data_IF_591425142113
#
_entry.id   IF_591425142113
#
_cell.length_a   1.000
_cell.length_b   1.000
_cell.length_c   1.000
_cell.angle_alpha   90.00
_cell.angle_beta   90.00
_cell.angle_gamma   90.00
#
_symmetry.space_group_name_H-M   'P 1'
#
loop_
_entity.id
_entity.type
_entity.pdbx_description
1 polymer ?
#
# COMPACT_ATOMS: atom_id res chain seq x y z
N UNK A 1 8.29 9.09 1.82
CA UNK A 1 9.46 8.67 2.83
C UNK A 1 11.09 8.82 2.58
N UNK A 2 11.09 7.63 1.89
CA UNK A 2 12.35 7.37 1.33
C UNK A 2 13.23 8.21 0.04
N UNK A 3 12.46 10.13 -0.23
CA UNK A 3 13.01 10.87 -0.93
C UNK A 3 13.80 11.94 0.63
N UNK A 4 13.40 11.88 1.38
CA UNK A 4 13.95 12.30 2.20
C UNK A 4 14.94 11.58 3.34
N UNK A 5 14.69 10.74 3.09
CA UNK A 5 15.96 10.06 4.07
C UNK A 5 16.90 10.16 3.60
N UNK A 6 17.37 9.97 1.77
CA UNK A 6 18.22 10.10 0.76
C UNK A 6 18.86 11.47 0.71
N UNK A 7 18.43 12.28 1.09
CA UNK A 7 18.22 13.72 0.72
C UNK A 7 19.01 13.89 2.16
N UNK A 8 18.85 13.53 3.52
CA UNK A 8 19.40 13.28 5.01
C UNK A 8 18.88 14.23 5.33
N UNK A 9 17.27 14.70 5.14
CA UNK A 9 16.31 15.54 6.13
C UNK A 9 16.10 15.12 7.21
N UNK A 10 15.95 13.26 7.43
CA UNK A 10 15.91 12.59 8.33
C UNK A 10 16.64 11.51 8.32
N UNK A 11 17.16 11.18 10.04
CA UNK A 11 18.58 10.01 9.61
C UNK A 11 17.34 8.36 9.18
N UNK A 12 16.48 8.22 9.80
CA UNK A 12 15.12 7.57 9.80
C UNK A 12 13.98 7.31 9.50
N UNK A 13 13.20 6.80 8.45
CA UNK A 13 11.81 6.70 8.76
C UNK A 13 11.08 5.01 8.77
N UNK A 14 9.74 5.62 9.67
CA UNK A 14 9.21 4.30 9.78
C UNK A 14 7.65 4.39 9.31
N UNK A 15 7.22 3.95 8.51
CA UNK A 15 6.12 4.18 8.04
C UNK A 15 5.35 2.44 7.53
N UNK A 16 5.58 1.68 8.07
CA UNK A 16 5.01 0.18 7.31
C UNK A 16 5.54 0.44 5.58
N UNK A 17 7.43 0.49 5.52
CA UNK A 17 7.36 0.65 4.09
C UNK A 17 8.40 -0.71 4.08
N UNK A 18 7.57 -1.31 2.96
CA UNK A 18 7.70 -2.35 2.10
C UNK A 18 9.15 -2.64 2.04
N UNK A 19 10.25 -4.13 2.35
CA UNK A 19 11.27 -4.19 1.94
C UNK A 19 11.20 -5.08 0.19
N UNK A 20 11.44 -4.45 -0.56
CA UNK A 20 11.98 -4.44 -1.80
C UNK A 20 13.04 -3.88 -2.47
N UNK A 21 13.39 -5.37 -3.39
CA UNK A 21 14.81 -5.08 -3.95
C UNK A 21 15.37 -3.50 -4.88
N UNK A 22 14.27 -3.09 -5.09
CA UNK A 22 14.21 -1.79 -5.92
C UNK A 22 14.27 -0.68 -4.51
N UNK A 23 13.47 -0.67 -3.63
CA UNK A 23 13.63 0.34 -2.88
C UNK A 23 15.34 -0.08 -1.52
N UNK A 24 15.44 -0.93 -2.19
CA UNK A 24 16.94 -1.83 -1.46
C UNK A 24 18.44 -1.35 -1.96
N UNK A 25 17.92 -0.94 -3.38
CA UNK A 25 19.20 -0.30 -4.36
C UNK A 25 19.12 1.28 -3.64
N UNK A 26 18.01 2.05 -3.29
CA UNK A 26 17.77 2.69 -2.85
C UNK A 26 18.63 3.68 -1.51
N UNK A 27 18.20 2.72 -0.35
CA UNK A 27 18.19 3.03 0.90
C UNK A 27 18.97 1.81 1.71
N UNK A 28 19.37 1.78 2.99
CA UNK A 28 19.17 0.67 4.06
C UNK A 28 17.82 0.38 4.11
N UNK A 29 17.74 -0.88 4.93
CA UNK A 29 16.37 -1.59 5.76
C UNK A 29 17.04 -1.91 6.95
N UNK A 30 16.22 -1.60 8.08
CA UNK A 30 16.65 -2.76 9.32
C UNK A 30 16.02 -4.08 8.97
N UNK A 31 16.04 -5.02 10.03
CA UNK A 31 15.52 -6.36 9.95
C UNK A 31 13.89 -5.59 9.95
N UNK A 32 13.23 -6.58 9.33
CA UNK A 32 11.74 -6.37 9.26
C UNK A 32 11.42 -6.84 10.59
N UNK A 33 10.57 -5.55 11.29
CA UNK A 33 9.83 -5.86 12.42
C UNK A 33 8.51 -6.28 12.17
N UNK A 34 7.95 -6.62 10.80
CA UNK A 34 6.52 -7.01 10.12
C UNK A 34 6.66 -7.62 9.08
N UNK A 35 6.74 -9.06 9.40
CA UNK A 35 6.76 -10.34 8.12
C UNK A 35 5.20 -10.35 7.59
N UNK A 36 4.20 -10.39 8.20
CA UNK A 36 2.90 -10.64 7.03
C UNK A 36 1.99 -9.50 6.56
N UNK A 37 3.24 -8.58 5.41
CA UNK A 37 3.07 -7.82 4.46
C UNK A 37 1.96 -8.67 3.47
N UNK A 38 0.78 -8.44 3.43
CA UNK A 38 -0.29 -8.81 2.42
C UNK A 38 -0.90 -7.84 2.11
N UNK A 39 -0.95 -8.03 0.74
CA UNK A 39 -2.32 -7.12 -0.10
C UNK A 39 -3.53 -7.73 -0.48
N UNK A 40 -4.53 -6.54 -0.24
CA UNK A 40 -5.93 -7.08 -0.26
C UNK A 40 -6.74 -6.21 -0.86
N UNK A 41 -7.72 -6.22 -1.83
CA UNK A 41 -8.71 -5.58 -2.35
C UNK A 41 -10.01 -5.15 -1.11
N UNK A 42 -10.50 -4.18 -1.17
CA UNK A 42 -11.44 -3.70 -0.75
C UNK A 42 -12.58 -3.02 -1.35
N UNK A 43 -13.75 -3.18 -1.32
CA UNK A 43 -15.00 -2.56 -1.99
C UNK A 43 -16.12 -2.22 -1.06
N UNK A 44 -17.26 -1.42 -1.36
CA UNK A 44 -19.02 -1.14 -0.51
C UNK A 44 -19.34 -2.65 -0.58
N UNK A 45 -19.79 -3.11 0.35
CA UNK A 45 -20.71 -4.26 0.42
C UNK A 45 -22.15 -3.88 -0.59
N UNK A 46 -22.38 -4.70 -1.86
CA UNK A 46 -22.91 -4.84 -2.57
C UNK A 46 -22.77 -3.74 -3.80
N UNK A 47 -21.60 -3.13 -3.61
CA UNK A 47 -20.69 -2.33 -4.56
C UNK A 47 -19.92 -3.58 -5.93
N UNK A 48 -18.91 -2.85 -6.44
CA UNK A 48 -18.65 -3.42 -7.45
C UNK A 48 -17.54 -4.52 -7.69
N UNK A 49 -17.55 -5.67 -8.12
CA UNK A 49 -16.74 -6.91 -7.89
C UNK A 49 -15.53 -6.30 -8.71
N UNK A 50 -14.51 -6.96 -8.63
CA UNK A 50 -12.88 -6.67 -9.58
C UNK A 50 -13.27 -6.85 -10.76
N UNK A 51 -13.81 -7.52 -11.90
CA UNK A 51 -14.02 -7.73 -13.11
C UNK A 51 -14.71 -6.67 -13.65
N UNK A 52 -15.51 -5.63 -13.08
CA UNK A 52 -16.18 -4.59 -13.33
C UNK A 52 -15.67 -3.11 -12.95
N UNK A 53 -14.83 -3.24 -11.61
CA UNK A 53 -14.09 -2.01 -11.11
C UNK A 53 -12.89 -1.32 -12.20
N UNK A 54 -13.21 -0.23 -12.65
CA UNK A 54 -12.70 0.65 -13.19
C UNK A 54 -11.67 1.63 -12.32
N UNK A 55 -12.07 2.18 -11.11
CA UNK A 55 -11.14 3.24 -10.07
C UNK A 55 -10.40 2.92 -9.06
N UNK A 56 -9.35 2.58 -9.19
CA UNK A 56 -8.96 2.27 -7.86
C UNK A 56 -7.95 3.07 -7.06
N UNK A 57 -8.09 3.15 -5.74
CA UNK A 57 -7.61 3.46 -4.93
C UNK A 57 -6.05 3.04 -4.43
N UNK A 58 -4.66 4.12 -4.63
CA UNK A 58 -3.69 3.38 -4.12
C UNK A 58 -3.22 4.84 -3.45
N UNK A 59 -2.46 4.26 -2.59
CA UNK A 59 -1.41 5.23 -1.27
C UNK A 59 -0.08 6.04 -2.68
N UNK A 60 0.16 6.68 -2.54
CA UNK A 60 0.66 7.79 -3.22
C UNK A 60 2.00 7.24 -2.75
N UNK A 61 3.15 6.68 -3.79
CA UNK A 61 4.32 6.58 -3.28
C UNK A 61 4.48 4.86 -2.60
N UNK A 62 3.46 4.13 -2.95
CA UNK A 62 3.58 3.01 -1.71
C UNK A 62 3.66 1.98 -2.86
N UNK A 63 4.26 0.44 -2.60
CA UNK A 63 4.28 -0.69 -2.85
C UNK A 63 2.69 -1.15 -4.07
N UNK A 64 1.57 -0.71 -3.45
CA UNK A 64 0.39 -0.97 -4.07
C UNK A 64 0.04 0.22 -5.09
N UNK A 65 0.28 1.39 -5.22
CA UNK A 65 0.84 2.01 -6.76
C UNK A 65 1.46 1.33 -7.71
N UNK A 66 2.99 0.89 -7.14
CA UNK A 66 3.70 0.57 -8.60
C UNK A 66 3.51 -0.75 -8.94
N UNK A 67 2.66 -1.93 -7.93
CA UNK A 67 2.03 -2.70 -7.92
C UNK A 67 0.65 -2.90 -9.40
N UNK A 68 -0.35 -1.68 -8.95
CA UNK A 68 -1.45 -1.39 -9.81
C UNK A 68 -1.02 -0.78 -10.98
N UNK A 69 0.38 0.23 -11.20
CA UNK A 69 0.73 0.54 -12.71
C UNK A 69 1.05 -0.47 -13.50
N UNK A 70 2.04 -1.24 -13.18
CA UNK A 70 2.78 -2.78 -13.36
C UNK A 70 1.44 -3.92 -14.07
N UNK A 71 1.12 -3.68 -12.90
CA UNK A 71 0.15 -5.28 -12.96
C UNK A 71 -1.09 -5.50 -13.27
N UNK A 72 -1.66 -3.89 -12.81
CA UNK A 72 -3.74 -4.14 -13.27
C UNK A 72 -3.99 -3.14 -14.02
N UNK A 73 -3.25 -3.26 -15.29
CA UNK A 73 -3.56 -2.28 -16.23
C UNK A 73 -4.94 -1.46 -16.51
N UNK A 74 -5.90 -2.86 -16.21
CA UNK A 74 -7.40 -2.55 -16.45
C UNK A 74 -8.00 -1.47 -15.13
N UNK A 75 -7.34 -0.96 -14.67
CA UNK A 75 -8.21 0.00 -13.23
C UNK A 75 -7.09 1.18 -13.39
N UNK A 76 -7.78 2.38 -13.06
CA UNK A 76 -7.55 3.66 -13.26
C UNK A 76 -6.89 3.81 -11.80
N UNK A 77 -5.67 3.86 -11.58
CA UNK A 77 -5.28 4.58 -10.45
C UNK A 77 -5.59 5.89 -9.80
N UNK A 78 -6.35 6.24 -8.62
CA UNK A 78 -6.64 7.52 -7.92
C UNK A 78 -5.65 7.53 -7.04
N UNK A 79 -4.54 8.49 -6.66
CA UNK A 79 -3.58 8.25 -5.53
C UNK A 79 -4.10 9.08 -4.67
N UNK A 80 -4.12 8.23 -3.11
CA UNK A 80 -4.53 9.69 -2.03
C UNK A 80 -3.23 9.82 -1.15
N UNK A 81 -3.42 10.01 -0.41
CA UNK A 81 -2.44 10.95 0.73
C UNK A 81 -2.84 10.08 2.43
N UNK A 82 -4.30 10.14 2.00
CA UNK A 82 -4.90 9.49 3.34
C UNK A 82 -5.83 8.84 2.90
N UNK A 83 -6.16 7.42 3.81
CA UNK A 83 -6.78 6.50 3.14
C UNK A 83 -8.39 6.54 4.00
N UNK A 84 -9.07 7.65 4.82
CA UNK A 84 -10.10 8.51 4.89
C UNK A 84 -10.63 8.87 4.16
N UNK A 85 -10.14 10.23 3.39
CA UNK A 85 -10.58 10.24 1.91
C UNK A 85 -10.62 9.42 0.77
N UNK A 86 -9.60 8.48 0.63
CA UNK A 86 -9.94 7.79 0.11
C UNK A 86 -11.55 6.82 0.02
N UNK A 87 -11.34 6.26 1.29
CA UNK A 87 -12.86 5.79 1.65
C UNK A 87 -13.91 6.50 1.64
N UNK A 88 -14.31 7.86 1.90
CA UNK A 88 -15.64 8.61 1.69
C UNK A 88 -15.55 8.99 -0.04
N UNK A 89 -14.58 8.73 -0.98
CA UNK A 89 -14.64 8.50 -1.96
C UNK A 89 -14.97 7.47 -2.42
N UNK A 90 -14.79 6.26 -2.10
CA UNK A 90 -15.41 4.99 -1.97
C UNK A 90 -16.60 5.28 -2.14
N UNK A 91 -17.79 5.59 -0.75
CA UNK A 91 -18.77 5.45 -0.64
C UNK A 91 -19.49 6.59 -1.35
N UNK A 92 -18.81 7.34 -1.73
CA UNK A 92 -19.35 8.29 -2.76
C UNK A 92 -19.41 7.95 -4.56
N UNK A 93 -19.06 6.46 -4.47
CA UNK A 93 -19.04 5.81 -5.56
C UNK A 93 -17.85 6.69 -6.86
N UNK A 94 -16.90 7.22 -6.33
CA UNK A 94 -15.85 7.73 -7.24
C UNK A 94 -14.68 7.21 -7.43
N UNK A 95 -14.34 6.28 -6.54
CA UNK A 95 -13.61 5.26 -6.31
C UNK A 95 -14.50 3.98 -6.47
N UNK A 96 -13.94 2.69 -6.99
CA UNK A 96 -14.90 1.64 -7.11
C UNK A 96 -13.92 0.71 -6.05
N UNK A 97 -12.95 0.55 -5.47
CA UNK A 97 -12.24 -0.16 -4.86
C UNK A 97 -10.58 -0.01 -4.24
N UNK A 98 -10.28 -0.30 -3.64
CA UNK A 98 -9.12 0.14 -2.18
C UNK A 98 -8.35 -0.64 -2.04
N UNK A 99 -6.79 -0.46 -2.50
CA UNK A 99 -5.88 -1.80 -2.54
C UNK A 99 -5.03 -1.26 -1.74
N UNK A 100 -4.66 -1.86 -0.74
CA UNK A 100 -3.83 -2.04 0.45
C UNK A 100 -3.59 -2.97 1.59
N UNK A 101 -2.43 -2.83 2.40
CA UNK A 101 -2.30 -4.17 3.72
C UNK A 101 -3.26 -4.74 4.53
N UNK A 102 -3.08 -6.13 3.71
CA UNK A 102 -4.80 -6.98 4.72
C UNK A 102 -5.19 -6.52 6.33
N UNK A 103 -3.66 -6.16 7.09
CA UNK A 103 -4.17 -5.99 8.37
C UNK A 103 -4.85 -4.74 8.62
N UNK A 104 -3.87 -3.66 7.81
CA UNK A 104 -4.54 -2.32 7.76
C UNK A 104 -5.78 -2.40 7.33
N UNK A 105 -6.39 -2.96 6.46
CA UNK A 105 -8.00 -3.07 6.07
C UNK A 105 -8.87 -3.55 7.05
N UNK A 106 -8.35 -4.19 7.59
CA UNK A 106 -9.27 -5.24 8.47
C UNK A 106 -9.42 -4.62 9.56
N UNK A 107 -8.45 -3.68 10.20
CA UNK A 107 -8.62 -2.84 11.48
C UNK A 107 -9.71 -1.51 10.78
N UNK A 108 -9.46 -1.16 9.65
CA UNK A 108 -10.59 0.12 8.88
C UNK A 108 -12.20 -0.39 9.25
N UNK A 109 -11.91 -1.79 8.09
CA UNK A 109 -13.77 -2.39 8.45
C UNK A 109 -14.09 -2.66 9.81
N UNK A 110 -13.23 -2.53 10.95
CA UNK A 110 -14.21 -2.47 12.42
C UNK A 110 -14.66 -1.11 12.60
N UNK A 111 -14.08 -0.07 11.76
CA UNK A 111 -14.86 1.07 11.46
C UNK A 111 -15.94 1.56 10.75
N UNK A 112 -15.56 0.95 9.54
CA UNK A 112 -16.53 1.18 8.05
C UNK A 112 -17.37 -0.46 7.97
N UNK A 113 -18.21 -0.61 8.64
CA UNK A 113 -18.94 -2.27 8.35
C UNK A 113 -19.48 -1.91 7.06
N UNK A 114 -19.66 -0.98 6.40
CA UNK A 114 -19.99 -0.84 4.87
C UNK A 114 -18.82 -1.75 4.00
N UNK A 115 -17.80 -1.93 4.53
CA UNK A 115 -16.87 -2.39 3.62
C UNK A 115 -16.77 -3.88 3.90
N UNK A 116 -16.11 -4.82 2.26
CA UNK A 116 -15.80 -6.04 2.43
C UNK A 116 -14.45 -6.15 1.45
N UNK A 117 -13.59 -7.29 2.17
CA UNK A 117 -13.13 -7.46 0.98
C UNK A 117 -13.35 -8.08 -0.52
N UNK A 118 -13.06 -8.24 -1.12
CA UNK A 118 -13.28 -8.37 -2.53
C UNK A 118 -12.27 -9.25 -3.83
N UNK A 119 -12.04 -10.42 -3.97
CA UNK A 119 -11.48 -11.17 -4.46
C UNK A 119 -10.59 -12.04 -3.51
N UNK A 120 -9.47 -12.58 -3.79
CA UNK A 120 -8.37 -13.53 -3.00
C UNK A 120 -7.51 -12.55 -2.38
N UNK A 121 -6.40 -12.55 -1.89
CA UNK A 121 -5.60 -11.55 -1.27
C UNK A 121 -4.26 -12.14 -2.49
N UNK A 122 -3.99 -10.85 -2.85
CA UNK A 122 -2.76 -10.29 -3.66
C UNK A 122 -1.05 -10.77 -3.42
N UNK A 123 -1.18 -11.76 -3.74
CA UNK A 123 0.30 -12.36 -3.57
C UNK A 123 1.15 -11.93 -5.12
N UNK A 124 2.08 -11.02 -4.95
CA UNK A 124 2.96 -10.77 -5.82
C UNK A 124 4.44 -10.68 -5.01
N UNK A 125 4.98 -11.56 -5.18
CA UNK A 125 7.18 -11.50 -4.45
C UNK A 125 7.65 -10.27 -4.67
N UNK A 126 7.22 -9.51 -6.17
CA UNK A 126 8.23 -8.23 -6.35
C UNK A 126 8.11 -7.55 -5.62
N UNK A 127 6.63 -7.43 -5.12
CA UNK A 127 6.21 -6.28 -4.16
C UNK A 127 5.78 -6.21 -3.00
N UNK A 128 5.20 -7.27 -2.36
CA UNK A 128 4.79 -7.95 -1.47
C UNK A 128 4.96 -9.11 -0.48
N UNK A 129 5.17 -9.30 0.57
CA UNK A 129 5.40 -10.65 1.48
C UNK A 129 7.08 -10.40 1.82
N UNK A 130 7.88 -9.46 2.04
CA UNK A 130 9.00 -9.53 2.40
C UNK A 130 8.92 -8.59 3.87
N UNK A 131 7.89 -8.10 4.25
CA UNK A 131 7.54 -7.60 5.55
C UNK A 131 8.06 -5.73 5.50
N UNK A 132 8.09 -5.33 6.57
CA UNK A 132 8.44 -3.82 6.43
C UNK A 132 9.45 -3.51 7.36
N UNK A 133 10.37 -2.62 6.97
CA UNK A 133 11.34 -1.91 7.69
C UNK A 133 11.97 -0.73 7.70
N UNK A 134 12.83 -0.58 8.84
CA UNK A 134 12.74 0.64 9.03
C UNK A 134 13.61 1.70 8.14
N UNK A 135 13.93 2.44 7.72
CA UNK A 135 14.41 2.99 6.04
C UNK A 135 15.39 4.27 6.58
N UNK A 136 16.71 3.80 6.53
CA UNK A 136 18.12 4.53 6.72
C UNK A 136 18.62 5.28 5.16
N UNK A 137 19.60 6.06 5.68
CA UNK A 137 20.10 6.52 4.58
C UNK A 137 21.28 5.26 4.15
N UNK A 138 21.20 5.32 2.80
CA UNK A 138 22.20 4.44 2.43
C UNK A 138 23.99 4.05 2.38
N UNK A 139 24.62 5.40 2.73
CA UNK A 139 25.29 5.47 3.63
C UNK A 139 25.60 5.24 5.12
N UNK A 140 24.30 5.32 5.64
CA UNK A 140 24.75 5.56 6.97
C UNK A 140 24.44 3.48 7.83
N UNK A 141 25.85 3.47 8.11
CA UNK A 141 25.97 1.65 8.29
C UNK A 141 25.61 2.30 9.96
N UNK A 142 26.07 2.72 10.47
CA UNK A 142 26.63 3.12 11.89
C UNK A 142 25.39 3.25 12.58
N UNK A 143 24.25 2.92 12.23
CA UNK A 143 22.48 3.24 12.54
C UNK A 143 21.62 2.08 11.99
#
# INVERSE_FOLDING_TARGET
MIPSVKTKHFDAAISSIDITEARAKQVLFSDSYYYDSSASYVALKGGMDLAKAKNIEVQNGSTFQQYTLAETKQYTPKAYVNLQDAILDLKNGRIDIVLSDTALLADMMKKEPELQFVGGKVVNPKYFGHGVGIVVNKYNKAL
#
